data_IF_698298346814
#
_entry.id   IF_698298346814
#
_cell.length_a   1.000
_cell.length_b   1.000
_cell.length_c   1.000
_cell.angle_alpha   90.00
_cell.angle_beta   90.00
_cell.angle_gamma   90.00
#
_symmetry.space_group_name_H-M   'P 1'
#
loop_
_entity.id
_entity.type
_entity.pdbx_description
1 polymer ?
#
# COMPACT_ATOMS: atom_id res chain seq x y z
N UNK A 1 -1.60 -10.92 12.50
CA UNK A 1 -1.72 -12.24 11.87
C UNK A 1 -1.20 -11.98 10.80
N UNK A 2 -0.32 -11.06 10.28
CA UNK A 2 1.00 -10.68 9.41
C UNK A 2 2.07 -11.07 10.27
N UNK A 3 2.04 -11.20 11.19
CA UNK A 3 3.38 -11.43 11.89
C UNK A 3 3.41 -12.87 12.45
N UNK A 4 2.74 -13.72 12.31
CA UNK A 4 2.99 -15.29 11.97
C UNK A 4 3.32 -16.15 11.29
N UNK A 5 3.01 -15.88 9.87
CA UNK A 5 2.96 -15.82 8.59
C UNK A 5 4.32 -15.91 8.27
N UNK A 6 5.25 -14.52 8.56
CA UNK A 6 5.94 -14.12 7.94
C UNK A 6 7.13 -14.65 8.80
N UNK A 7 6.91 -14.92 10.27
CA UNK A 7 7.84 -15.31 11.28
C UNK A 7 7.97 -16.86 11.20
N UNK A 8 7.34 -17.53 10.63
CA UNK A 8 7.89 -18.73 10.64
C UNK A 8 8.58 -19.00 9.25
N UNK A 9 8.63 -18.42 8.53
CA UNK A 9 9.65 -19.15 7.41
C UNK A 9 11.12 -17.87 7.61
N UNK A 10 11.00 -16.87 8.23
CA UNK A 10 12.14 -16.01 8.00
C UNK A 10 13.43 -15.68 9.06
N UNK A 11 13.49 -16.66 10.01
CA UNK A 11 14.55 -16.10 10.89
C UNK A 11 15.75 -16.43 10.73
N UNK A 12 16.05 -17.60 9.72
CA UNK A 12 17.33 -18.04 9.20
C UNK A 12 18.22 -16.86 7.64
N UNK A 13 16.94 -17.02 6.62
CA UNK A 13 17.17 -16.92 5.80
C UNK A 13 17.10 -14.94 5.32
N UNK A 14 16.42 -14.43 6.53
CA UNK A 14 16.51 -13.01 6.43
C UNK A 14 17.55 -11.68 7.00
N UNK A 15 18.64 -12.82 7.66
CA UNK A 15 19.92 -11.94 7.91
C UNK A 15 20.80 -11.58 6.23
N UNK A 16 20.88 -12.61 5.79
CA UNK A 16 21.96 -12.41 4.44
C UNK A 16 21.17 -11.69 3.24
N UNK A 17 20.07 -11.71 2.77
CA UNK A 17 19.08 -11.12 1.43
C UNK A 17 19.15 -9.45 2.10
N UNK A 18 18.94 -8.93 3.45
CA UNK A 18 18.79 -7.88 3.32
C UNK A 18 19.73 -6.75 4.32
N UNK A 19 21.09 -7.62 4.70
CA UNK A 19 22.49 -7.26 5.13
C UNK A 19 23.17 -6.30 4.44
N UNK A 20 23.96 -5.03 4.70
CA UNK A 20 24.67 -4.65 4.08
C UNK A 20 25.35 -3.85 5.12
N UNK A 21 26.82 -3.44 4.56
CA UNK A 21 28.19 -3.38 5.62
C UNK A 21 28.36 -1.65 5.33
N UNK A 22 28.43 -1.40 6.22
CA UNK A 22 28.65 0.05 6.40
C UNK A 22 30.14 0.40 7.86
N UNK A 23 30.94 0.94 7.30
CA UNK A 23 32.21 1.34 7.47
C UNK A 23 32.57 -0.13 8.71
N UNK A 24 33.05 -1.30 8.35
CA UNK A 24 32.87 -2.27 8.79
C UNK A 24 31.39 -2.95 9.83
N UNK A 25 30.68 -2.11 9.98
CA UNK A 25 29.91 -2.93 10.60
C UNK A 25 28.76 -3.34 10.44
N UNK A 26 28.14 -4.83 10.34
CA UNK A 26 27.12 -5.18 9.36
C UNK A 26 25.44 -4.44 10.06
N UNK A 27 24.73 -4.28 8.67
CA UNK A 27 23.64 -3.65 9.16
C UNK A 27 22.49 -4.16 8.25
N UNK A 28 21.33 -4.39 8.69
CA UNK A 28 20.06 -5.17 8.59
C UNK A 28 19.18 -4.58 7.77
N UNK A 29 18.09 -4.08 7.34
CA UNK A 29 17.10 -3.60 6.93
C UNK A 29 15.98 -4.56 7.71
N UNK A 30 14.98 -3.71 8.92
CA UNK A 30 14.20 -3.84 9.68
C UNK A 30 12.76 -3.60 8.92
N UNK A 31 12.94 -3.17 7.51
CA UNK A 31 11.43 -3.00 6.43
C UNK A 31 11.99 -3.20 4.97
N UNK A 32 10.90 -3.56 4.26
CA UNK A 32 11.67 -3.39 2.81
C UNK A 32 12.34 -2.39 2.41
N UNK A 33 13.51 -2.03 1.95
CA UNK A 33 14.38 -1.70 1.53
C UNK A 33 13.99 -0.91 0.22
N UNK A 34 14.22 0.61 -0.10
CA UNK A 34 13.58 0.97 -0.69
C UNK A 34 14.62 0.35 -2.15
N UNK A 35 13.40 0.18 -3.28
CA UNK A 35 14.95 0.01 -4.55
C UNK A 35 14.96 -1.68 -4.87
N UNK A 36 14.27 -2.48 -3.87
CA UNK A 36 14.23 -3.79 -3.87
C UNK A 36 12.92 -4.30 -4.89
N UNK A 37 13.95 -5.03 -6.14
CA UNK A 37 12.35 -5.32 -7.77
C UNK A 37 11.10 -5.81 -7.24
N UNK A 38 11.32 -6.36 -6.22
CA UNK A 38 9.81 -7.27 -5.81
C UNK A 38 8.90 -6.46 -4.70
N UNK A 39 9.66 -5.16 -3.92
CA UNK A 39 8.80 -4.09 -3.22
C UNK A 39 7.48 -4.08 -3.90
N UNK A 40 7.29 -3.14 -4.80
CA UNK A 40 6.30 -3.13 -5.65
C UNK A 40 4.99 -4.22 -5.20
N UNK A 41 5.85 -5.24 -6.18
CA UNK A 41 4.93 -6.90 -5.92
C UNK A 41 3.92 -6.75 -4.68
N UNK A 42 4.98 -6.86 -3.65
CA UNK A 42 4.68 -6.93 -2.34
C UNK A 42 3.89 -5.92 -1.48
N UNK A 43 4.02 -4.84 -1.73
CA UNK A 43 3.13 -3.83 -1.18
C UNK A 43 1.24 -4.24 -2.05
N UNK A 44 1.60 -4.24 -3.11
CA UNK A 44 0.58 -4.60 -3.98
C UNK A 44 -0.20 -5.25 -3.37
N UNK A 45 0.09 -6.65 -2.89
CA UNK A 45 -0.05 -7.47 -2.51
C UNK A 45 -0.85 -7.61 -1.25
N UNK A 46 -0.34 -6.69 -0.41
CA UNK A 46 -0.67 -6.85 1.03
C UNK A 46 -1.73 -5.58 0.64
N UNK A 47 -1.75 -4.43 0.28
CA UNK A 47 -3.16 -3.72 0.10
C UNK A 47 -4.12 -4.25 -0.57
N UNK A 48 -4.05 -5.03 -1.62
CA UNK A 48 -5.25 -6.22 -2.23
C UNK A 48 -5.97 -6.50 -1.11
N UNK A 49 -5.11 -7.35 -0.55
CA UNK A 49 -5.59 -8.72 0.96
C UNK A 49 -6.22 -7.62 1.78
N UNK A 50 -5.78 -5.96 2.30
CA UNK A 50 -6.36 -4.81 3.15
C UNK A 50 -7.79 -5.15 2.81
N UNK A 51 -7.81 -4.57 1.32
CA UNK A 51 -9.16 -4.02 1.18
C UNK A 51 -9.88 -5.12 0.31
N UNK A 52 -9.79 -6.53 0.45
CA UNK A 52 -10.84 -7.63 0.17
C UNK A 52 -11.22 -7.94 1.62
N UNK A 53 -10.25 -8.13 2.82
CA UNK A 53 -10.77 -8.18 4.20
C UNK A 53 -11.90 -7.30 4.47
N UNK A 54 -11.07 -5.67 4.04
CA UNK A 54 -12.13 -4.54 4.67
C UNK A 54 -13.32 -4.69 3.81
N UNK A 55 -13.99 -5.46 2.50
CA UNK A 55 -15.35 -5.33 1.92
C UNK A 55 -15.19 -3.88 1.38
N UNK A 56 -14.00 -3.52 0.82
CA UNK A 56 -13.95 -2.00 -0.08
C UNK A 56 -14.85 -2.46 -1.25
N UNK A 57 -15.27 -1.14 -1.42
CA UNK A 57 -16.35 -1.17 -2.93
C UNK A 57 -15.47 -0.78 -3.95
N UNK A 58 -16.15 -1.23 -5.14
CA UNK A 58 -15.56 -1.28 -6.16
C UNK A 58 -14.71 -0.42 -6.73
N UNK A 59 -13.20 -1.04 -7.23
CA UNK A 59 -12.03 0.26 -6.79
C UNK A 59 -11.25 -0.33 -8.44
N UNK A 60 -10.16 0.27 -8.39
CA UNK A 60 -8.81 -0.69 -9.62
C UNK A 60 -8.17 0.62 -8.80
N UNK A 61 -6.89 -0.98 -8.57
CA UNK A 61 -5.74 -0.77 -7.66
C UNK A 61 -4.61 -1.15 -8.87
N UNK A 62 -3.62 -0.23 -8.96
CA UNK A 62 -1.81 -0.29 -9.12
C UNK A 62 -1.43 0.25 -8.69
N UNK A 63 -0.40 -0.87 -8.61
CA UNK A 63 0.76 -1.25 -7.25
C UNK A 63 0.41 -0.32 -5.86
N UNK A 64 0.42 0.94 -5.61
CA UNK A 64 0.27 1.81 -4.49
C UNK A 64 -0.76 2.49 -5.06
N UNK A 65 -1.28 3.10 -6.29
CA UNK A 65 -2.56 3.86 -6.23
C UNK A 65 -3.92 3.18 -6.62
N UNK A 66 -4.74 3.92 -5.81
CA UNK A 66 -6.21 3.26 -6.02
C UNK A 66 -7.08 4.42 -6.18
N UNK A 67 -7.64 4.23 -7.49
CA UNK A 67 -8.85 4.68 -8.20
C UNK A 67 -10.44 4.18 -7.76
N UNK A 68 -11.08 5.41 -7.23
CA UNK A 68 -12.18 5.05 -6.95
C UNK A 68 -13.26 6.08 -8.08
N UNK A 69 -14.44 5.33 -8.86
CA UNK A 69 -15.41 5.94 -9.60
C UNK A 69 -16.95 5.54 -8.92
N UNK A 70 -17.72 6.86 -9.71
CA UNK A 70 -19.37 6.90 -9.64
C UNK A 70 -19.91 7.84 -10.45
N UNK A 71 -21.22 7.75 -10.28
CA UNK A 71 -21.82 8.56 -11.36
C UNK A 71 -21.97 10.30 -10.66
N UNK A 72 -21.97 10.23 -9.46
CA UNK A 72 -22.06 11.71 -8.62
C UNK A 72 -20.74 11.94 -7.86
N UNK A 73 -20.30 12.83 -7.57
CA UNK A 73 -19.38 13.42 -6.87
C UNK A 73 -19.62 12.88 -5.30
N UNK A 74 -20.12 12.84 -4.93
CA UNK A 74 -20.83 11.82 -3.77
C UNK A 74 -20.83 10.51 -3.47
N UNK A 75 -21.03 10.09 -4.12
CA UNK A 75 -20.97 8.53 -4.45
C UNK A 75 -19.63 8.25 -4.34
N UNK A 76 -18.82 9.02 -4.94
CA UNK A 76 -17.13 8.77 -4.85
C UNK A 76 -16.66 9.22 -3.81
N UNK A 77 -16.82 10.02 -3.10
CA UNK A 77 -16.45 10.85 -1.54
C UNK A 77 -16.51 9.42 -0.71
N UNK A 78 -17.68 9.35 -0.35
CA UNK A 78 -18.48 8.08 0.21
C UNK A 78 -17.54 6.67 -0.10
N UNK A 79 -17.32 6.62 -1.02
CA UNK A 79 -16.68 5.18 -1.61
C UNK A 79 -15.13 5.32 -1.30
N UNK A 80 -14.32 6.56 -1.47
CA UNK A 80 -13.07 6.98 -1.09
C UNK A 80 -12.58 6.64 0.60
N UNK A 81 -13.69 7.32 1.55
CA UNK A 81 -13.59 7.21 2.72
C UNK A 81 -14.13 6.17 3.26
N UNK A 82 -14.36 5.05 2.65
CA UNK A 82 -14.72 4.08 3.10
C UNK A 82 -13.08 2.95 2.82
N UNK A 83 -12.56 3.19 1.90
CA UNK A 83 -11.55 2.73 1.57
C UNK A 83 -10.33 3.54 2.42
N UNK A 84 -10.29 4.87 2.76
CA UNK A 84 -9.49 5.34 3.67
C UNK A 84 -9.46 4.59 5.13
N UNK A 85 -10.55 4.76 5.37
CA UNK A 85 -10.83 3.92 6.81
C UNK A 85 -10.19 2.44 6.94
N UNK A 86 -10.75 1.36 5.73
CA UNK A 86 -10.12 0.33 6.00
C UNK A 86 -8.63 0.26 5.82
N UNK A 87 -8.12 1.03 5.03
CA UNK A 87 -6.89 1.23 4.74
C UNK A 87 -5.85 1.94 6.28
N UNK A 88 -6.85 2.58 6.90
CA UNK A 88 -6.43 3.48 8.42
C UNK A 88 -6.09 2.00 9.38
N UNK A 89 -7.63 1.25 9.27
CA UNK A 89 -7.67 0.31 10.00
C UNK A 89 -6.41 -0.99 10.01
N UNK A 90 -5.90 -0.99 9.02
CA UNK A 90 -4.88 -2.21 8.25
C UNK A 90 -3.89 -1.51 8.60
N UNK A 91 -3.58 -0.75 9.37
CA UNK A 91 -2.38 -0.05 9.78
C UNK A 91 -1.26 0.94 8.78
N UNK A 92 -1.61 1.05 7.21
CA UNK A 92 -1.66 1.95 5.57
C UNK A 92 -1.50 3.43 6.76
N UNK A 93 -0.30 3.97 6.31
CA UNK A 93 0.05 5.45 6.27
C UNK A 93 -0.72 6.30 4.52
N UNK A 94 -1.55 7.12 4.49
CA UNK A 94 -1.77 7.58 3.19
C UNK A 94 -1.50 9.18 3.26
N UNK A 95 -0.81 9.31 2.64
CA UNK A 95 -0.34 10.93 1.87
C UNK A 95 -1.56 11.72 1.53
N UNK A 96 -1.77 12.80 2.08
CA UNK A 96 -3.07 13.58 1.31
C UNK A 96 -2.87 14.56 0.69
N UNK A 97 -1.55 14.42 -0.09
CA UNK A 97 -1.14 15.48 -1.07
C UNK A 97 -1.41 14.98 -2.62
N UNK A 98 -1.61 13.76 -2.47
CA UNK A 98 -1.93 12.84 -3.70
C UNK A 98 -3.14 12.62 -4.15
N UNK A 99 -4.29 12.36 -3.09
CA UNK A 99 -5.79 12.55 -3.87
C UNK A 99 -6.20 13.57 -4.70
N UNK A 100 -5.72 13.61 -6.27
CA UNK A 100 -6.29 14.50 -6.97
C UNK A 100 -7.56 14.30 -6.92
N UNK A 101 -8.20 15.82 -6.95
CA UNK A 101 -9.57 16.71 -7.07
C UNK A 101 -10.30 16.05 -7.83
N UNK A 102 -11.43 15.65 -8.06
CA UNK A 102 -12.42 15.15 -9.15
C UNK A 102 -12.90 16.17 -10.00
N UNK A 103 -12.59 17.43 -9.47
CA UNK A 103 -13.07 18.47 -10.41
C UNK A 103 -12.01 19.27 -11.58
N UNK A 104 -11.04 18.59 -12.06
CA UNK A 104 -10.12 19.27 -13.19
C UNK A 104 -10.17 18.49 -14.69
N UNK A 105 -11.12 17.94 -15.10
CA UNK A 105 -11.16 17.83 -16.48
C UNK A 105 -12.39 18.84 -17.17
N UNK A 106 -12.33 19.54 -17.02
CA UNK A 106 -13.08 20.45 -18.09
C UNK A 106 -12.04 21.33 -18.95
N UNK A 107 -12.11 20.79 -19.75
CA UNK A 107 -11.06 21.29 -21.05
C UNK A 107 -11.91 21.21 -22.48
N UNK A 108 -12.80 21.83 -22.51
CA UNK A 108 -13.66 22.08 -23.90
C UNK A 108 -12.98 23.38 -24.66
N UNK A 109 -12.17 23.08 -25.39
CA UNK A 109 -12.01 24.49 -26.72
C UNK A 109 -10.57 23.60 -27.10
#
# INVERSE_FOLDING_TARGET
>A
MLELQYELESKAAKWTQFSFTWRGVQYTWNRLPQGWKHSPTICHGLIQAALEKGEAPEHLQYIDDIIVWGNTAMEVFEKGEKIIQVLLKAGFAIKKTCSRDPVSKSKVA
#
